data_IF_956828311583
#
_entry.id   IF_956828311583
#
_cell.length_a   1.000
_cell.length_b   1.000
_cell.length_c   1.000
_cell.angle_alpha   90.00
_cell.angle_beta   90.00
_cell.angle_gamma   90.00
#
_symmetry.space_group_name_H-M   'P 1'
#
loop_
_entity.id
_entity.type
_entity.pdbx_description
1 polymer ?
#
# COMPACT_ATOMS: atom_id res chain seq x y z
N UNK A 1 -3.68 -26.67 17.26
CA UNK A 1 -2.43 -25.64 16.33
C UNK A 1 -3.29 -24.04 16.70
N UNK A 2 -2.94 -22.96 16.74
CA UNK A 2 -3.33 -21.74 16.54
C UNK A 2 -3.70 -21.68 15.17
N UNK A 3 -4.83 -20.89 14.95
CA UNK A 3 -5.47 -20.46 13.30
C UNK A 3 -5.33 -19.14 13.04
N UNK A 4 -5.73 -18.51 11.85
CA UNK A 4 -6.72 -17.41 11.55
C UNK A 4 -7.49 -17.67 10.23
N UNK A 5 -8.19 -16.53 10.01
CA UNK A 5 -9.20 -16.38 8.85
C UNK A 5 -8.43 -15.82 7.75
N UNK A 6 -8.46 -15.90 6.88
CA UNK A 6 -8.90 -15.16 5.39
C UNK A 6 -9.66 -15.28 4.78
N UNK A 7 -9.52 -13.92 3.78
CA UNK A 7 -10.67 -13.90 2.83
C UNK A 7 -9.70 -14.24 1.25
N UNK A 8 -10.51 -15.00 0.36
CA UNK A 8 -9.89 -15.82 -0.58
C UNK A 8 -10.56 -15.34 -1.66
N UNK A 9 -9.51 -14.48 -2.57
CA UNK A 9 -9.84 -14.34 -3.87
C UNK A 9 -9.76 -14.99 -4.95
N UNK A 10 -10.68 -15.39 -5.68
CA UNK A 10 -11.19 -16.83 -6.66
C UNK A 10 -10.97 -16.07 -8.15
N UNK A 11 -11.08 -15.20 -8.11
CA UNK A 11 -11.58 -14.43 -9.31
C UNK A 11 -12.23 -13.45 -9.54
N UNK A 12 -12.22 -12.16 -10.79
CA UNK A 12 -13.18 -11.18 -10.93
C UNK A 12 -15.00 -11.54 -10.94
N UNK A 13 -15.06 -11.00 -9.74
CA UNK A 13 -16.87 -10.84 -9.90
C UNK A 13 -17.05 -12.00 -8.96
N UNK A 14 -16.15 -13.06 -7.90
CA UNK A 14 -16.79 -13.76 -7.44
C UNK A 14 -16.53 -13.51 -6.08
N UNK A 15 -17.69 -13.83 -5.02
CA UNK A 15 -17.56 -13.01 -3.92
C UNK A 15 -16.30 -14.01 -3.17
N UNK A 16 -16.01 -13.05 -2.10
CA UNK A 16 -14.77 -13.83 -0.98
C UNK A 16 -15.12 -15.03 -0.34
N UNK A 17 -14.43 -16.01 -0.15
CA UNK A 17 -14.33 -16.86 0.52
C UNK A 17 -13.72 -16.98 1.67
N UNK A 18 -14.48 -16.84 3.31
CA UNK A 18 -14.01 -17.02 4.48
C UNK A 18 -12.81 -18.08 4.87
N UNK A 19 -11.98 -18.62 4.78
CA UNK A 19 -11.24 -19.76 5.15
C UNK A 19 -10.54 -19.51 6.52
N UNK A 20 -10.45 -20.57 7.54
CA UNK A 20 -9.51 -20.91 8.44
C UNK A 20 -8.29 -22.04 7.75
N UNK A 21 -7.40 -21.35 8.39
CA UNK A 21 -5.83 -21.86 8.35
C UNK A 21 -5.11 -22.08 9.85
N UNK A 22 -4.01 -22.76 9.51
CA UNK A 22 -3.23 -22.91 10.81
C UNK A 22 -2.16 -21.82 10.65
N UNK A 23 -1.84 -21.43 11.50
CA UNK A 23 -0.63 -20.21 11.88
C UNK A 23 0.77 -21.35 11.12
N UNK A 24 1.16 -20.63 9.80
CA UNK A 24 2.71 -21.17 9.68
C UNK A 24 3.82 -21.38 10.41
N UNK A 25 4.39 -21.83 10.58
CA UNK A 25 6.14 -21.74 10.96
C UNK A 25 6.85 -20.88 10.38
N UNK A 26 7.35 -19.90 11.27
CA UNK A 26 8.09 -18.96 10.65
C UNK A 26 9.10 -18.97 10.39
N UNK A 27 10.09 -18.98 9.46
CA UNK A 27 11.41 -19.20 9.00
C UNK A 27 12.20 -17.97 9.46
N UNK A 28 13.51 -18.63 9.27
CA UNK A 28 14.61 -17.93 10.27
C UNK A 28 14.90 -16.05 9.34
N UNK A 29 13.93 -15.79 8.48
CA UNK A 29 14.70 -14.74 8.34
C UNK A 29 12.80 -14.35 7.80
N UNK A 30 11.54 -14.55 8.04
CA UNK A 30 10.55 -14.35 8.19
C UNK A 30 9.77 -13.60 9.39
N UNK A 31 8.31 -12.56 8.95
CA UNK A 31 8.21 -12.40 10.25
C UNK A 31 6.73 -12.70 10.02
N UNK A 32 6.32 -13.01 11.33
CA UNK A 32 4.80 -13.28 11.09
C UNK A 32 3.93 -11.64 11.61
N UNK A 33 3.10 -10.97 10.94
CA UNK A 33 2.25 -10.45 11.42
C UNK A 33 0.72 -10.75 11.80
N UNK A 34 0.32 -9.72 12.83
CA UNK A 34 -1.17 -10.28 13.31
C UNK A 34 -1.96 -8.77 13.00
N UNK A 35 -2.42 -8.88 11.83
CA UNK A 35 -3.02 -7.48 11.16
C UNK A 35 -4.03 -7.24 11.95
N UNK A 36 -3.61 -5.79 12.74
CA UNK A 36 -4.64 -4.91 13.32
C UNK A 36 -5.86 -4.05 12.43
N UNK A 37 -5.74 -3.99 11.15
CA UNK A 37 -6.05 -3.14 10.63
C UNK A 37 -5.71 -3.05 8.81
N UNK A 38 -6.64 -3.23 7.84
CA UNK A 38 -6.46 -3.19 6.59
C UNK A 38 -7.43 -2.37 5.84
N UNK A 39 -6.98 -1.30 4.95
CA UNK A 39 -7.70 -0.83 3.71
C UNK A 39 -8.15 -1.67 2.94
N UNK A 40 -9.23 -1.34 1.68
CA UNK A 40 -9.40 -1.82 0.96
C UNK A 40 -9.09 -0.51 -0.14
N UNK A 41 -7.98 -0.68 -1.12
CA UNK A 41 -7.87 0.13 -2.14
C UNK A 41 -8.79 0.39 -3.21
N UNK A 42 -8.77 0.96 -4.17
CA UNK A 42 -9.63 1.52 -5.22
C UNK A 42 -9.42 0.15 -6.31
N UNK A 43 -7.61 -0.03 -5.69
CA UNK A 43 -7.10 -0.94 -6.67
C UNK A 43 -7.59 -2.74 -6.72
N UNK A 44 -7.57 -3.25 -5.65
CA UNK A 44 -8.23 -4.20 -5.39
C UNK A 44 -10.27 -4.09 -5.41
N UNK A 45 -10.95 -2.99 -5.97
CA UNK A 45 -12.14 -3.00 -6.68
C UNK A 45 -11.52 -3.15 -8.26
N UNK A 46 -10.97 -2.81 -8.70
CA UNK A 46 -10.68 -2.73 -9.77
C UNK A 46 -10.05 -4.44 -10.22
N UNK A 47 -9.56 -4.84 -9.31
CA UNK A 47 -9.36 -6.35 -9.74
C UNK A 47 -10.33 -7.07 -9.37
N UNK A 48 -11.14 -6.53 -8.60
CA UNK A 48 -12.07 -7.52 -8.66
C UNK A 48 -13.45 -7.42 -9.59
N UNK A 49 -13.30 -6.25 -10.19
CA UNK A 49 -14.46 -6.28 -11.06
C UNK A 49 -13.42 -6.36 -12.27
N UNK A 50 -12.39 -7.51 -12.46
CA UNK A 50 -11.58 -7.54 -13.94
C UNK A 50 -10.99 -6.76 -14.89
N UNK A 51 -10.97 -5.41 -14.14
CA UNK A 51 -10.81 -4.14 -14.80
C UNK A 51 -9.11 -4.13 -15.02
N UNK A 52 -8.59 -4.74 -14.00
CA UNK A 52 -7.26 -5.04 -13.82
C UNK A 52 -6.38 -6.35 -13.85
N UNK A 53 -5.87 -6.84 -14.35
CA UNK A 53 -4.74 -7.85 -14.75
C UNK A 53 -4.23 -8.74 -13.39
N UNK A 54 -4.17 -9.71 -12.86
CA UNK A 54 -3.60 -10.06 -11.74
C UNK A 54 -1.97 -10.31 -12.37
N UNK A 55 -0.84 -9.52 -11.47
CA UNK A 55 0.55 -10.29 -11.73
C UNK A 55 1.00 -11.32 -11.84
N UNK A 56 -0.14 -12.57 -12.42
CA UNK A 56 0.30 -13.95 -12.28
C UNK A 56 -1.36 -14.43 -12.87
N UNK A 57 -1.20 -15.28 -13.05
CA UNK A 57 -2.64 -16.10 -13.42
C UNK A 57 -3.05 -16.98 -11.76
N UNK A 58 -4.32 -16.24 -11.65
CA UNK A 58 -5.39 -16.52 -10.42
C UNK A 58 -5.10 -18.18 -10.67
N UNK A 59 -4.23 -18.65 -9.31
CA UNK A 59 -4.56 -20.40 -8.96
C UNK A 59 -6.07 -20.81 -8.43
N UNK A 60 -6.26 -22.02 -8.78
CA UNK A 60 -7.80 -22.47 -8.59
C UNK A 60 -8.24 -22.72 -7.17
N UNK A 61 -7.08 -22.42 -5.89
CA UNK A 61 -7.32 -22.32 -4.98
C UNK A 61 -7.61 -21.22 -4.31
N UNK A 62 -7.41 -19.83 -5.41
CA UNK A 62 -7.38 -18.79 -4.85
C UNK A 62 -6.12 -18.52 -4.28
N UNK A 63 -6.32 -16.91 -3.70
CA UNK A 63 -5.28 -16.52 -2.81
C UNK A 63 -5.53 -15.18 -1.88
N UNK A 64 -4.73 -14.59 -0.96
CA UNK A 64 -5.71 -13.71 0.06
C UNK A 64 -4.65 -12.73 -0.60
N UNK A 65 -5.84 -11.79 -1.11
CA UNK A 65 -5.37 -10.04 -1.58
C UNK A 65 -5.54 -8.88 -0.36
N UNK A 66 -5.29 -7.92 -0.95
CA UNK A 66 -5.35 -6.70 -0.10
C UNK A 66 -3.94 -6.53 0.21
N UNK A 67 -3.60 -4.81 0.27
CA UNK A 67 -2.06 -4.26 0.62
C UNK A 67 -2.04 -3.34 1.02
N UNK A 68 -2.96 -2.63 1.73
CA UNK A 68 -2.74 -1.71 2.71
C UNK A 68 -3.07 -2.38 3.80
N UNK A 69 -2.66 -2.04 5.07
CA UNK A 69 -2.32 -2.49 6.03
C UNK A 69 -1.14 -2.55 7.26
N UNK A 70 -1.70 -2.38 8.13
CA UNK A 70 -0.37 -2.29 9.56
C UNK A 70 -0.68 -3.36 10.54
N UNK A 71 -0.07 -3.84 11.43
CA UNK A 71 -0.17 -5.03 12.07
C UNK A 71 1.03 -5.26 13.38
N UNK A 72 0.70 -6.03 14.23
CA UNK A 72 1.77 -6.34 15.03
C UNK A 72 2.14 -7.62 15.35
N UNK A 73 3.98 -7.48 15.53
CA UNK A 73 4.30 -8.69 14.97
C UNK A 73 3.94 -9.86 16.54
N UNK A 74 3.54 -10.93 15.31
CA UNK A 74 3.23 -12.22 16.31
C UNK A 74 4.13 -12.80 16.26
N UNK A 75 5.09 -13.18 15.46
CA UNK A 75 6.53 -14.01 15.78
C UNK A 75 7.30 -13.40 15.06
N UNK A 76 8.46 -13.72 15.42
CA UNK A 76 10.05 -13.65 14.62
C UNK A 76 10.94 -14.73 14.14
N UNK A 77 11.39 -14.64 13.04
CA UNK A 77 12.39 -15.42 12.73
C UNK A 77 13.44 -15.38 13.61
N UNK A 78 14.14 -16.57 13.94
CA UNK A 78 15.56 -16.48 14.36
C UNK A 78 16.78 -14.98 14.16
N UNK A 79 16.41 -14.86 12.81
CA UNK A 79 17.04 -14.35 12.17
C UNK A 79 17.38 -12.79 12.34
N UNK A 80 15.79 -12.45 12.73
CA UNK A 80 15.16 -11.05 12.77
C UNK A 80 15.64 -10.55 14.11
N UNK A 81 16.28 -9.45 14.12
CA UNK A 81 16.71 -8.64 15.62
C UNK A 81 15.83 -7.21 15.27
N UNK A 82 15.75 -6.46 14.03
CA UNK A 82 16.10 -5.18 13.94
C UNK A 82 14.86 -5.43 12.82
N UNK A 83 13.82 -3.94 13.22
CA UNK A 83 13.23 -3.45 11.45
C UNK A 83 14.33 -2.86 10.04
N UNK A 84 13.69 -2.56 9.05
CA UNK A 84 14.26 -2.19 7.81
C UNK A 84 15.39 -0.90 8.41
N UNK A 85 15.23 0.08 9.19
CA UNK A 85 16.17 0.95 9.69
C UNK A 85 17.37 0.94 10.90
N UNK A 86 17.03 -0.63 11.07
CA UNK A 86 17.82 -0.91 12.31
C UNK A 86 17.69 -0.91 13.50
N UNK A 87 16.21 -0.50 13.61
CA UNK A 87 15.46 -0.22 15.08
C UNK A 87 15.36 -1.63 15.41
N UNK A 88 15.29 -1.69 17.01
CA UNK A 88 15.41 -3.00 17.44
C UNK A 88 13.88 -3.44 17.44
N UNK A 89 13.71 -4.83 16.85
CA UNK A 89 12.19 -5.54 16.88
C UNK A 89 12.22 -6.46 17.90
N UNK A 90 10.42 -6.54 18.36
CA UNK A 90 10.13 -7.53 19.03
C UNK A 90 8.98 -7.94 18.77
N UNK A 91 8.14 -9.21 19.46
CA UNK A 91 7.32 -9.55 19.32
C UNK A 91 6.33 -8.42 20.32
N UNK A 92 5.11 -8.23 19.77
CA UNK A 92 3.97 -7.07 20.06
C UNK A 92 4.66 -5.97 19.47
N UNK A 93 5.71 -5.48 18.64
CA UNK A 93 5.47 -4.34 18.34
C UNK A 93 4.60 -3.77 16.80
N UNK A 94 4.38 -2.70 16.94
CA UNK A 94 3.14 -2.40 16.06
C UNK A 94 4.35 -2.29 14.69
N UNK A 95 3.92 -2.58 13.40
CA UNK A 95 4.60 -2.49 12.21
C UNK A 95 4.12 -2.22 10.95
N UNK A 96 4.53 -1.42 9.87
CA UNK A 96 3.85 -1.47 8.69
C UNK A 96 5.09 -1.78 7.65
N UNK A 97 4.75 -2.30 6.96
CA UNK A 97 5.48 -3.30 5.65
C UNK A 97 5.16 -3.47 4.33
N UNK A 98 5.67 -3.68 3.32
CA UNK A 98 5.36 -3.50 2.11
C UNK A 98 4.98 -4.80 1.82
N UNK A 99 4.14 -5.02 0.62
CA UNK A 99 3.08 -5.96 0.10
C UNK A 99 4.23 -6.40 -1.09
N UNK A 100 5.46 -6.15 -1.65
CA UNK A 100 5.99 -7.03 -2.67
C UNK A 100 7.46 -7.24 -2.04
N UNK A 101 8.10 -7.97 -3.12
CA UNK A 101 9.46 -8.66 -2.57
C UNK A 101 10.45 -8.75 -3.58
N UNK A 102 10.87 -7.88 -3.28
CA UNK A 102 12.35 -7.70 -4.48
C UNK A 102 13.41 -8.36 -4.50
N UNK A 103 14.06 -8.39 -5.16
CA UNK A 103 15.22 -9.70 -5.16
C UNK A 103 16.65 -9.31 -4.76
N UNK A 104 16.85 -8.27 -4.65
CA UNK A 104 18.36 -6.97 -4.35
C UNK A 104 19.02 -7.54 -5.35
N UNK A 105 18.96 -8.06 -6.08
CA UNK A 105 19.95 -8.21 -7.30
C UNK A 105 19.85 -8.27 -8.50
N UNK A 106 18.69 -7.73 -9.14
CA UNK A 106 18.48 -7.30 -10.56
C UNK A 106 18.98 -5.85 -10.58
N UNK A 107 19.12 -4.90 -11.99
CA UNK A 107 19.10 -3.99 -12.14
C UNK A 107 18.34 -2.92 -11.32
N UNK A 108 17.32 -3.34 -11.63
CA UNK A 108 16.41 -1.81 -10.74
C UNK A 108 16.94 -2.04 -9.19
N UNK A 109 16.98 -2.95 -8.63
CA UNK A 109 17.61 -3.27 -7.35
C UNK A 109 18.88 -2.78 -7.07
N UNK A 110 19.71 -3.14 -7.95
CA UNK A 110 20.93 -2.28 -7.71
C UNK A 110 21.00 -0.86 -7.80
N UNK A 111 20.54 -0.18 -8.98
CA UNK A 111 19.97 1.31 -8.88
C UNK A 111 18.98 1.87 -7.96
N UNK A 112 18.60 1.30 -6.66
CA UNK A 112 17.58 1.66 -5.60
C UNK A 112 16.42 1.80 -6.39
N UNK A 113 15.75 1.17 -7.09
CA UNK A 113 14.73 1.10 -7.60
C UNK A 113 13.75 -0.42 -7.45
N UNK A 114 13.60 -0.33 -6.21
CA UNK A 114 13.13 -1.97 -5.76
C UNK A 114 11.47 -2.24 -6.09
N UNK A 115 10.66 -1.33 -6.13
CA UNK A 115 9.49 -1.19 -6.33
C UNK A 115 9.51 -1.56 -8.01
N UNK A 116 10.73 -1.83 -8.82
CA UNK A 116 10.66 -1.73 -10.25
C UNK A 116 11.26 -3.29 -10.45
N UNK A 117 11.64 -3.76 -9.60
CA UNK A 117 11.94 -5.22 -9.60
C UNK A 117 10.91 -6.20 -10.17
N UNK A 118 11.38 -6.60 -11.52
CA UNK A 118 10.42 -8.05 -12.55
C UNK A 118 9.79 -9.12 -11.81
N UNK A 119 10.75 -9.33 -10.60
CA UNK A 119 9.89 -10.29 -9.91
C UNK A 119 9.57 -10.05 -8.51
N UNK A 120 9.46 -9.23 -8.24
CA UNK A 120 9.06 -8.67 -6.65
C UNK A 120 7.53 -9.15 -6.24
N UNK A 121 6.85 -9.63 -7.12
CA UNK A 121 5.39 -10.50 -7.26
C UNK A 121 5.44 -11.55 -7.14
N UNK A 122 6.45 -12.27 -8.03
CA UNK A 122 6.52 -13.55 -8.23
C UNK A 122 7.73 -14.63 -7.61
N UNK A 123 8.49 -13.81 -6.84
CA UNK A 123 9.80 -14.11 -6.59
C UNK A 123 9.64 -15.87 -5.68
N UNK A 124 8.36 -15.97 -4.99
CA UNK A 124 7.86 -16.65 -4.36
C UNK A 124 7.43 -18.09 -5.17
N UNK A 125 6.85 -17.52 -6.38
CA UNK A 125 6.10 -18.41 -6.79
C UNK A 125 4.99 -17.84 -7.33
N UNK A 126 3.50 -18.52 -7.56
CA UNK A 126 2.03 -18.14 -7.54
C UNK A 126 2.24 -18.32 -5.78
N UNK A 127 0.50 -16.97 -5.91
CA UNK A 127 0.46 -16.42 -5.08
C UNK A 127 -1.18 -18.17 -4.87
N UNK A 128 -1.05 -18.76 -4.16
CA UNK A 128 -1.83 -19.66 -3.50
C UNK A 128 -2.65 -19.89 -2.11
N UNK A 129 -3.74 -20.64 -2.08
CA UNK A 129 -3.88 -20.35 -0.81
C UNK A 129 -4.22 -21.70 0.13
N UNK A 130 -4.24 -22.92 -0.76
CA UNK A 130 -3.66 -24.16 -0.80
C UNK A 130 -2.30 -24.92 0.39
N UNK A 131 -1.08 -23.84 0.70
CA UNK A 131 -0.09 -24.23 1.01
C UNK A 131 -0.10 -23.36 1.63
N UNK A 132 1.02 -23.55 3.12
CA UNK A 132 1.90 -22.67 3.54
C UNK A 132 2.72 -21.53 2.76
N UNK A 133 2.67 -20.51 2.84
CA UNK A 133 2.25 -19.93 4.76
C UNK A 133 0.81 -19.25 4.60
N UNK A 134 0.26 -19.57 3.33
CA UNK A 134 -1.28 -18.92 3.63
C UNK A 134 -1.31 -17.51 3.62
N UNK A 135 -0.68 -16.91 4.41
CA UNK A 135 -1.12 -15.54 4.98
C UNK A 135 -0.22 -14.79 3.78
N UNK A 136 -0.78 -14.28 2.58
CA UNK A 136 0.13 -13.06 1.88
C UNK A 136 -0.57 -12.26 1.15
N UNK A 137 -1.39 -11.88 2.32
CA UNK A 137 -2.12 -10.33 1.80
C UNK A 137 -2.98 -10.06 2.61
N UNK A 138 -3.11 -8.41 3.00
CA UNK A 138 -3.84 -8.05 3.91
C UNK A 138 -5.20 -8.44 4.68
N UNK A 139 -6.08 -8.85 3.53
CA UNK A 139 -7.45 -9.44 3.92
C UNK A 139 -6.94 -10.87 4.68
N UNK A 140 -6.13 -11.07 5.85
CA UNK A 140 -6.57 -12.06 6.54
C UNK A 140 -5.84 -11.52 8.15
N UNK A 141 -6.36 -12.21 8.85
CA UNK A 141 -6.15 -11.81 10.48
C UNK A 141 -4.37 -11.63 10.61
N UNK A 142 -3.45 -12.68 9.52
CA UNK A 142 -2.05 -12.33 9.98
C UNK A 142 -1.79 -12.22 8.54
N UNK A 143 -0.35 -11.88 8.19
CA UNK A 143 0.31 -11.47 6.95
C UNK A 143 1.75 -12.19 7.67
N UNK A 144 2.03 -13.12 6.35
CA UNK A 144 3.20 -13.33 6.20
C UNK A 144 4.61 -12.94 5.66
N UNK A 145 5.24 -12.32 6.37
CA UNK A 145 6.61 -11.60 5.47
C UNK A 145 7.72 -12.22 5.32
N UNK A 146 7.55 -12.54 4.44
CA UNK A 146 8.81 -13.78 3.79
C UNK A 146 10.02 -12.67 3.81
N UNK A 147 11.39 -13.69 3.42
CA UNK A 147 12.76 -13.26 3.96
C UNK A 147 12.61 -12.11 2.33
N UNK A 148 13.41 -10.89 2.66
CA UNK A 148 13.72 -9.58 2.06
C UNK A 148 12.60 -8.49 1.91
N UNK A 149 12.01 -8.64 2.72
CA UNK A 149 11.02 -7.68 2.72
C UNK A 149 11.11 -6.73 3.75
N UNK A 150 10.47 -5.37 3.29
CA UNK A 150 10.71 -3.99 4.41
C UNK A 150 10.06 -3.59 5.08
N UNK A 151 10.07 -4.00 6.33
CA UNK A 151 8.88 -3.85 7.76
C UNK A 151 9.99 -2.49 8.32
N UNK A 152 9.03 -1.49 9.17
CA UNK A 152 9.37 -0.47 10.06
C UNK A 152 8.54 -0.31 10.96
N UNK A 153 9.19 -0.03 11.90
CA UNK A 153 8.28 0.18 13.48
C UNK A 153 7.71 1.55 13.12
N UNK A 154 6.17 1.26 13.87
CA UNK A 154 4.97 2.62 13.69
C UNK A 154 5.29 3.42 14.82
N UNK A 155 5.57 4.79 15.48
CA UNK A 155 5.75 5.36 15.96
C UNK A 155 4.49 4.99 16.87
N UNK A 156 4.02 5.28 18.03
CA UNK A 156 2.81 5.23 19.19
C UNK A 156 1.87 6.50 18.77
N UNK A 157 2.03 7.21 18.64
CA UNK A 157 1.16 9.14 18.64
C UNK A 157 0.03 8.51 17.43
N UNK A 158 0.80 7.52 16.35
CA UNK A 158 0.10 7.27 15.16
C UNK A 158 -0.85 6.33 15.01
N UNK A 159 -2.05 6.64 14.79
CA UNK A 159 -3.49 5.57 15.04
C UNK A 159 -3.01 4.53 13.99
N UNK A 160 -3.72 3.53 14.15
CA UNK A 160 -3.60 2.37 12.60
C UNK A 160 -4.42 2.82 11.28
N UNK A 161 -5.58 3.65 11.81
CA UNK A 161 -6.56 4.60 10.36
C UNK A 161 -5.60 5.04 9.39
N UNK A 162 -4.34 5.97 10.55
CA UNK A 162 -3.53 6.59 10.02
C UNK A 162 -3.08 6.16 9.08
N UNK A 163 -2.30 4.80 9.40
CA UNK A 163 -0.76 4.18 8.90
C UNK A 163 -1.34 2.96 8.04
N UNK A 164 -2.64 2.60 8.18
CA UNK A 164 -3.11 1.44 6.71
C UNK A 164 -2.89 1.74 5.47
N UNK A 165 -3.22 3.06 5.18
CA UNK A 165 -2.69 3.37 3.90
C UNK A 165 -1.49 3.59 3.57
N UNK A 166 -0.60 4.01 4.37
CA UNK A 166 0.84 4.46 4.32
C UNK A 166 1.57 3.87 3.12
N UNK A 167 1.76 2.32 3.51
CA UNK A 167 2.65 1.87 2.54
C UNK A 167 1.68 1.58 0.94
N UNK A 168 1.14 2.32 0.83
CA UNK A 168 0.33 2.11 -0.59
C UNK A 168 0.07 3.65 -1.08
N UNK A 169 -0.99 4.67 -0.79
CA UNK A 169 -1.43 5.45 -1.15
C UNK A 169 -0.08 6.67 -0.49
N UNK A 170 0.26 7.10 -0.09
CA UNK A 170 1.20 7.73 1.36
C UNK A 170 2.72 7.84 0.36
N UNK A 171 3.27 6.28 0.39
CA UNK A 171 4.28 6.40 -0.57
C UNK A 171 4.37 6.62 -1.69
N UNK A 172 3.65 6.27 -2.67
CA UNK A 172 3.32 6.44 -3.70
C UNK A 172 3.31 7.91 -4.49
N UNK A 173 2.48 8.74 -3.43
CA UNK A 173 2.59 10.27 -3.83
C UNK A 173 4.09 10.86 -3.68
N UNK A 174 4.20 10.55 -2.56
CA UNK A 174 5.46 10.89 -2.09
C UNK A 174 6.75 10.59 -2.68
N UNK A 175 6.87 9.46 -3.29
CA UNK A 175 7.89 8.91 -4.79
C UNK A 175 7.90 9.67 -6.09
N UNK A 176 6.47 9.79 -6.31
CA UNK A 176 5.52 10.98 -7.50
C UNK A 176 5.90 12.22 -7.83
N UNK A 177 5.64 12.54 -6.39
CA UNK A 177 6.64 13.94 -6.14
C UNK A 177 7.95 14.11 -6.20
N UNK A 178 8.83 13.62 -5.66
CA UNK A 178 10.29 13.51 -5.93
C UNK A 178 10.60 13.37 -6.84
N UNK A 179 10.28 12.62 -7.60
CA UNK A 179 10.45 11.68 -9.20
C UNK A 179 10.02 12.85 -9.93
N UNK A 180 8.75 13.74 -10.03
CA UNK A 180 8.63 14.86 -10.47
C UNK A 180 9.82 16.21 -10.15
N UNK A 181 10.36 15.75 -9.41
CA UNK A 181 11.73 17.26 -8.89
C UNK A 181 10.77 18.02 -8.14
N UNK A 182 9.70 18.10 -7.48
CA UNK A 182 9.18 19.16 -6.55
C UNK A 182 10.01 19.63 -5.68
N UNK A 183 10.29 21.23 -5.28
CA UNK A 183 10.77 22.04 -4.96
C UNK A 183 10.38 22.46 -4.14
N UNK A 184 10.70 23.30 -3.33
CA UNK A 184 10.16 24.47 -2.39
C UNK A 184 9.81 25.87 -3.23
N UNK A 185 8.66 26.53 -2.72
CA UNK A 185 8.75 27.36 -4.00
C UNK A 185 7.69 27.42 -5.44
N UNK A 186 7.65 25.51 -5.20
CA UNK A 186 6.58 25.18 -6.99
C UNK A 186 5.14 25.57 -6.46
N UNK A 187 4.70 25.44 -7.71
CA UNK A 187 3.27 25.27 -8.25
C UNK A 187 2.83 23.87 -8.08
N UNK A 188 1.91 23.17 -7.77
CA UNK A 188 1.84 21.59 -8.14
C UNK A 188 0.24 21.66 -8.37
N UNK A 189 -0.26 21.19 -9.49
CA UNK A 189 -1.30 21.05 -9.79
C UNK A 189 -2.04 19.52 -9.71
N UNK A 190 -2.72 19.21 -9.21
CA UNK A 190 -3.10 17.50 -8.67
C UNK A 190 -4.58 17.72 -9.95
N UNK A 191 -4.36 16.29 -10.52
CA UNK A 191 -5.79 15.98 -11.32
C UNK A 191 -6.42 15.13 -10.82
N UNK A 192 -7.64 14.88 -10.12
CA UNK A 192 -8.17 14.18 -9.13
C UNK A 192 -7.92 14.25 -7.95
N UNK A 193 -8.86 14.73 -6.89
CA UNK A 193 -8.88 14.68 -5.00
C UNK A 193 -9.26 13.26 -4.98
N UNK A 194 -9.44 12.54 -5.64
CA UNK A 194 -9.44 11.09 -4.14
C UNK A 194 -8.62 10.55 -3.49
N UNK A 195 -8.11 9.36 -3.01
CA UNK A 195 -7.26 8.77 -1.91
C UNK A 195 -5.72 9.72 -2.43
N UNK A 196 -5.51 9.24 -3.11
CA UNK A 196 -3.89 9.75 -3.65
C UNK A 196 -4.04 11.27 -4.11
N UNK A 197 -5.03 11.59 -4.55
CA UNK A 197 -4.96 13.01 -4.56
C UNK A 197 -4.84 13.80 -3.21
N UNK A 198 -5.73 13.65 -2.23
CA UNK A 198 -5.38 14.14 -1.14
C UNK A 198 -4.29 14.01 -0.40
N UNK A 199 -3.67 12.67 -0.43
CA UNK A 199 -2.04 12.43 0.35
C UNK A 199 -1.31 13.49 -0.53
N UNK A 200 -1.59 13.58 -2.05
CA UNK A 200 -0.49 14.45 -2.80
C UNK A 200 -0.66 16.23 -2.43
N UNK A 201 -1.82 16.61 -1.83
CA UNK A 201 -1.88 18.05 -1.56
C UNK A 201 -1.32 18.00 -0.37
N UNK A 202 -1.58 17.17 0.82
CA UNK A 202 -0.94 17.12 2.07
C UNK A 202 0.43 16.80 1.60
N UNK A 203 1.05 15.89 1.20
CA UNK A 203 2.62 16.14 1.04
C UNK A 203 3.33 16.81 0.18
N UNK A 204 2.63 17.58 -0.75
CA UNK A 204 3.13 18.72 -1.40
C UNK A 204 3.42 19.86 -0.62
N UNK A 205 2.51 20.41 -0.13
CA UNK A 205 2.51 21.21 1.16
C UNK A 205 3.56 21.07 1.77
N UNK A 206 4.08 19.78 2.83
CA UNK A 206 4.72 19.40 3.62
C UNK A 206 6.52 19.57 3.07
N UNK A 207 6.06 19.23 1.66
CA UNK A 207 7.57 19.57 0.88
C UNK A 207 7.85 21.03 0.09
N UNK A 208 7.37 22.20 0.70
CA UNK A 208 7.01 23.01 0.08
C UNK A 208 6.64 23.92 -0.65
N UNK A 209 5.65 23.18 -1.50
CA UNK A 209 4.97 23.93 -2.44
C UNK A 209 4.33 25.03 -2.27
N UNK A 210 4.60 26.10 -3.23
CA UNK A 210 3.82 27.17 -2.94
C UNK A 210 2.40 27.66 -3.17
N UNK A 211 1.89 26.73 -4.29
CA UNK A 211 0.60 26.93 -4.26
C UNK A 211 0.30 25.44 -4.78
N UNK A 212 -0.84 24.98 -4.46
CA UNK A 212 -1.16 23.48 -4.42
C UNK A 212 -2.70 23.49 -5.15
N UNK A 213 -3.13 22.71 -6.83
CA UNK A 213 -4.10 22.97 -6.63
C UNK A 213 -5.05 22.19 -7.32
N UNK A 214 -5.66 21.79 -7.12
CA UNK A 214 -6.95 20.35 -6.56
C UNK A 214 -7.78 20.88 -8.32
N UNK A 215 -7.76 19.64 -8.96
CA UNK A 215 -8.92 19.66 -9.41
C UNK A 215 -10.08 18.23 -9.38
N UNK A 216 -11.32 18.28 -9.55
CA UNK A 216 -12.14 17.05 -9.63
C UNK A 216 -13.69 18.20 -9.83
N UNK A 217 -14.37 16.17 -10.07
CA UNK A 217 -15.64 16.78 -10.31
C UNK A 217 -16.21 16.58 -9.09
N UNK A 218 -16.43 16.19 -8.14
CA UNK A 218 -17.23 15.86 -6.79
C UNK A 218 -16.88 16.89 -5.90
N UNK A 219 -17.92 17.46 -5.97
CA UNK A 219 -17.48 19.03 -4.71
C UNK A 219 -17.23 18.75 -3.38
N UNK A 220 -17.23 17.74 -2.97
CA UNK A 220 -17.02 17.13 -1.61
C UNK A 220 -15.61 16.58 -1.26
N UNK A 221 -14.97 16.05 -2.82
CA UNK A 221 -13.59 15.73 -2.79
C UNK A 221 -12.73 17.39 -2.92
N UNK A 222 -13.18 18.26 -3.20
CA UNK A 222 -13.03 19.66 -3.72
C UNK A 222 -12.78 20.45 -2.03
N UNK A 223 -13.62 19.89 -1.78
CA UNK A 223 -13.65 20.76 -0.46
C UNK A 223 -12.63 19.77 0.68
N UNK A 224 -12.53 18.61 0.50
CA UNK A 224 -11.51 17.57 1.49
C UNK A 224 -10.17 18.12 0.94
N UNK A 225 -10.30 18.45 -0.23
CA UNK A 225 -8.48 18.96 -1.07
C UNK A 225 -8.36 19.95 -0.39
N UNK A 226 -8.92 20.81 0.06
CA UNK A 226 -8.97 21.73 0.97
C UNK A 226 -8.19 21.94 2.50
N UNK A 227 -8.87 20.97 2.76
CA UNK A 227 -8.76 20.64 4.39
C UNK A 227 -6.85 19.76 4.13
N UNK A 228 -6.56 19.10 3.21
CA UNK A 228 -5.21 18.32 2.66
C UNK A 228 -4.54 19.15 2.52
N UNK A 229 -4.49 20.65 1.93
CA UNK A 229 -3.55 21.56 1.89
C UNK A 229 -3.86 22.23 0.48
N UNK A 230 -4.38 21.89 -0.27
CA UNK A 230 -4.82 22.28 -1.58
C UNK A 230 -5.28 24.16 -1.07
N UNK A 231 -4.33 25.02 -1.84
CA UNK A 231 -4.93 26.66 -2.12
C UNK A 231 -5.73 26.65 -2.63
N UNK A 232 -5.92 26.37 -3.83
CA UNK A 232 -6.97 26.35 -4.71
C UNK A 232 -7.77 25.11 -5.28
N UNK A 233 -8.82 25.04 -5.72
CA UNK A 233 -9.67 23.99 -6.10
C UNK A 233 -10.56 24.05 -7.63
N UNK A 234 -10.44 23.39 -8.37
CA UNK A 234 -11.25 24.00 -9.69
C UNK A 234 -11.97 22.77 -9.74
N UNK A 235 -13.78 23.44 -10.50
CA UNK A 235 -14.77 22.06 -10.66
C UNK A 235 -14.51 21.73 -11.87
N UNK A 236 -14.56 20.66 -11.77
CA UNK A 236 -14.91 20.22 -13.76
C UNK A 236 -15.81 20.21 -14.15
N UNK A 237 -17.09 20.28 -13.32
CA UNK A 237 -18.51 20.62 -13.49
C UNK A 237 -18.49 22.33 -14.19
N UNK A 238 -17.67 23.48 -13.43
CA UNK A 238 -17.60 24.49 -13.57
C UNK A 238 -16.74 24.88 -14.87
N UNK A 239 -16.11 24.41 -14.81
CA UNK A 239 -14.54 24.54 -15.48
C UNK A 239 -14.47 23.06 -16.64
N UNK A 240 -15.05 23.02 -17.65
CA UNK A 240 -15.57 21.65 -18.13
C UNK A 240 -14.37 21.21 -19.44
N UNK A 241 -13.86 22.58 -19.66
CA UNK A 241 -12.52 22.11 -20.52
C UNK A 241 -11.05 22.51 -20.19
N UNK A 242 -10.04 22.03 -20.58
CA UNK A 242 -9.06 22.33 -20.60
C UNK A 242 -8.68 23.82 -20.54
N UNK A 243 -9.00 24.86 -21.61
CA UNK A 243 -8.72 26.19 -21.94
C UNK A 243 -9.35 26.90 -20.86
N UNK A 244 -10.94 26.52 -21.00
CA UNK A 244 -11.25 27.14 -19.03
C UNK A 244 -10.58 27.11 -17.75
N UNK A 245 -10.45 25.81 -17.50
CA UNK A 245 -9.44 25.30 -16.16
C UNK A 245 -8.16 26.49 -16.32
N UNK A 246 -7.07 26.53 -17.55
CA UNK A 246 -6.00 27.14 -17.78
C UNK A 246 -6.84 28.78 -17.36
N UNK A 247 -7.41 29.43 -17.58
CA UNK A 247 -8.11 31.03 -17.60
C UNK A 247 -8.26 31.58 -16.07
N UNK A 248 -8.60 29.83 -15.16
CA UNK A 248 -9.12 30.75 -14.02
C UNK A 248 -7.87 30.49 -12.92
#
# INVERSE_FOLDING_TARGET
MPTGRAAIFKGPGIPFEIREFPLPNVEPDAILVRVTMANICGSDLHLWRGEMQPPAPIHPSGYVTGHEMVGRVAALGQNITTDSLGRPLKEGDRVVYTYFFPCGRCYACLDGLPNACPTRFTRFGPRRSDVPPYFIGAFGEYYYLRPGHYVFLVPDELSDEIVAPVNCALSQVMYGLELAGLRAGDTVVLQGAGGLGLNAAAVAREMGAALVIAIDQLPQRLELARQFGADEVISLQEYPTPEARVER
#
